data_IF_839342493901
#
_entry.id   IF_839342493901
#
_cell.length_a   1.000
_cell.length_b   1.000
_cell.length_c   1.000
_cell.angle_alpha   90.00
_cell.angle_beta   90.00
_cell.angle_gamma   90.00
#
_symmetry.space_group_name_H-M   'P 1'
#
loop_
_entity.id
_entity.type
_entity.pdbx_description
1 polymer ?
#
# COMPACT_ATOMS: atom_id res chain seq x y z
N UNK A 1 52.98 -11.07 35.57
CA UNK A 1 51.64 -10.96 34.55
C UNK A 1 52.11 -11.62 33.46
N UNK A 2 51.05 -12.42 33.03
CA UNK A 2 50.49 -13.04 31.15
C UNK A 2 50.36 -13.50 31.49
N UNK A 3 49.22 -13.54 30.79
CA UNK A 3 47.81 -14.23 30.61
C UNK A 3 47.77 -14.88 29.46
N UNK A 4 46.89 -15.44 28.79
CA UNK A 4 45.96 -15.53 27.39
C UNK A 4 46.35 -17.47 27.07
N UNK A 5 44.57 -17.90 27.33
CA UNK A 5 43.29 -17.51 26.62
C UNK A 5 43.42 -18.50 25.65
N UNK A 6 42.71 -19.79 25.80
CA UNK A 6 42.25 -20.85 24.77
C UNK A 6 40.86 -20.45 23.32
N UNK A 7 41.45 -20.65 22.24
CA UNK A 7 41.30 -20.18 21.20
C UNK A 7 39.86 -21.75 20.90
N UNK A 8 38.38 -21.06 21.01
CA UNK A 8 37.46 -22.10 20.54
C UNK A 8 37.12 -21.96 18.96
N UNK A 9 37.30 -22.85 18.03
CA UNK A 9 36.71 -22.87 16.51
C UNK A 9 35.29 -22.29 16.29
N UNK A 10 35.27 -21.84 15.44
CA UNK A 10 34.20 -20.90 14.64
C UNK A 10 33.21 -22.35 13.51
N UNK A 11 32.81 -22.66 14.19
CA UNK A 11 32.14 -23.69 13.10
C UNK A 11 30.97 -22.86 11.88
N UNK A 12 30.85 -23.46 11.08
CA UNK A 12 30.45 -22.73 9.65
C UNK A 12 28.97 -22.70 9.43
N UNK A 13 28.35 -21.64 9.91
CA UNK A 13 27.59 -22.08 9.22
C UNK A 13 26.97 -21.19 7.60
N UNK A 14 26.59 -21.84 6.65
CA UNK A 14 25.64 -21.91 5.83
C UNK A 14 24.96 -20.52 5.55
N UNK A 15 25.22 -19.99 3.79
CA UNK A 15 24.84 -19.39 2.80
C UNK A 15 23.04 -19.50 2.91
N UNK A 16 22.58 -18.26 3.09
CA UNK A 16 20.83 -18.32 2.84
C UNK A 16 20.40 -16.54 2.50
N UNK A 17 20.27 -16.15 1.36
CA UNK A 17 19.49 -14.89 1.27
C UNK A 17 18.71 -14.33 2.27
N UNK A 18 18.43 -13.24 1.81
CA UNK A 18 17.32 -12.18 2.77
C UNK A 18 16.55 -12.14 1.68
N UNK A 19 15.34 -12.98 1.86
CA UNK A 19 13.88 -13.16 1.44
C UNK A 19 12.85 -12.64 2.40
N UNK A 20 12.51 -11.05 2.29
CA UNK A 20 11.15 -10.20 2.97
C UNK A 20 10.32 -11.28 2.15
N UNK A 21 9.89 -12.52 2.63
CA UNK A 21 8.41 -12.96 2.11
C UNK A 21 7.65 -12.09 3.02
N UNK A 22 6.65 -10.97 2.21
CA UNK A 22 5.82 -10.65 2.38
C UNK A 22 4.77 -11.54 3.35
N UNK A 23 4.81 -11.01 4.34
CA UNK A 23 3.68 -11.52 5.44
C UNK A 23 2.18 -11.30 4.88
N UNK A 24 1.80 -11.29 3.65
CA UNK A 24 0.45 -11.08 3.97
C UNK A 24 -0.44 -11.97 4.57
N UNK A 25 -1.34 -10.81 5.35
CA UNK A 25 -2.14 -11.14 6.69
C UNK A 25 -3.16 -9.79 6.24
N UNK A 26 -3.85 -10.53 5.57
CA UNK A 26 -5.30 -10.25 4.95
C UNK A 26 -6.09 -11.13 5.38
N UNK A 27 -6.39 -11.93 6.54
CA UNK A 27 -7.21 -12.68 6.78
C UNK A 27 -8.10 -12.06 7.58
N UNK A 28 -8.95 -10.93 7.17
CA UNK A 28 -10.15 -10.27 7.86
C UNK A 28 -11.56 -10.66 7.15
N UNK A 29 -12.07 -11.41 7.11
CA UNK A 29 -13.54 -12.18 6.70
C UNK A 29 -14.41 -10.85 7.93
N UNK A 30 -15.12 -9.75 7.14
CA UNK A 30 -16.51 -9.32 7.56
C UNK A 30 -17.18 -8.83 6.52
N UNK A 31 -18.47 -9.68 6.35
CA UNK A 31 -19.06 -9.24 5.05
C UNK A 31 -19.22 -7.31 5.42
N UNK A 32 -18.32 -7.07 5.25
CA UNK A 32 -18.49 -5.52 5.21
C UNK A 32 -19.55 -5.34 4.27
N UNK A 33 -20.81 -4.39 4.15
CA UNK A 33 -21.76 -3.83 3.01
C UNK A 33 -20.83 -2.80 2.77
N UNK A 34 -20.57 -3.23 1.03
CA UNK A 34 -19.57 -2.53 0.49
C UNK A 34 -20.38 -1.87 -0.19
N UNK A 35 -20.43 -0.23 0.32
CA UNK A 35 -20.59 0.94 -0.78
C UNK A 35 -20.69 0.31 -2.02
N UNK A 36 -21.74 0.64 -2.77
CA UNK A 36 -21.86 0.18 -4.14
C UNK A 36 -20.35 1.33 -4.71
N UNK A 37 -19.28 -0.07 -5.38
CA UNK A 37 -18.35 0.49 -5.63
C UNK A 37 -18.13 1.08 -7.19
N UNK A 38 -17.47 2.04 -7.92
CA UNK A 38 -17.84 2.77 -9.35
C UNK A 38 -16.29 2.70 -9.76
N UNK A 39 -15.93 2.03 -10.41
CA UNK A 39 -14.47 2.18 -11.43
C UNK A 39 -14.31 3.64 -11.55
N UNK A 40 -12.81 4.43 -11.24
CA UNK A 40 -13.06 5.47 -11.97
C UNK A 40 -12.56 6.41 -13.41
N UNK A 41 -12.32 5.42 -14.17
CA UNK A 41 -12.26 5.44 -15.45
C UNK A 41 -14.08 5.65 -16.22
N UNK A 42 -15.15 4.95 -15.18
CA UNK A 42 -16.51 5.73 -15.36
C UNK A 42 -16.90 6.62 -15.27
N UNK A 43 -16.49 7.04 -14.28
CA UNK A 43 -16.52 8.33 -13.14
C UNK A 43 -15.98 9.13 -13.85
N UNK A 44 -14.84 9.31 -14.40
CA UNK A 44 -13.89 10.67 -15.74
C UNK A 44 -14.57 10.24 -16.73
N UNK A 45 -15.34 9.55 -17.37
CA UNK A 45 -15.57 9.60 -18.51
C UNK A 45 -14.35 9.59 -19.46
N UNK A 46 -13.16 9.20 -19.47
CA UNK A 46 -12.09 9.27 -20.21
C UNK A 46 -11.13 10.89 -19.85
N UNK A 47 -11.90 11.66 -19.09
CA UNK A 47 -11.52 13.13 -18.97
C UNK A 47 -10.55 12.95 -17.52
N UNK A 48 -9.62 13.71 -16.97
CA UNK A 48 -8.97 13.83 -16.45
C UNK A 48 -9.58 14.23 -14.89
N UNK A 49 -11.30 14.68 -15.29
CA UNK A 49 -11.44 15.53 -14.07
C UNK A 49 -12.99 15.51 -14.32
N UNK A 50 -13.80 15.31 -13.47
CA UNK A 50 -15.40 15.64 -13.43
C UNK A 50 -15.69 16.43 -12.05
N UNK A 51 -16.82 17.72 -12.23
CA UNK A 51 -17.51 18.13 -11.63
C UNK A 51 -18.39 17.49 -10.76
N UNK A 52 -18.83 17.56 -9.50
CA UNK A 52 -19.63 16.39 -8.75
C UNK A 52 -20.23 18.04 -8.34
N UNK A 53 -22.06 17.69 -8.45
CA UNK A 53 -22.98 18.42 -7.52
C UNK A 53 -23.34 17.75 -6.18
N UNK A 54 -22.85 18.01 -4.75
CA UNK A 54 -23.17 17.75 -3.44
C UNK A 54 -23.22 18.91 -2.73
N UNK A 55 -24.57 18.78 -2.33
CA UNK A 55 -25.59 19.89 -0.86
C UNK A 55 -24.96 21.36 -1.77
N UNK A 56 -25.23 21.40 -2.85
CA UNK A 56 -25.88 22.42 -3.12
C UNK A 56 -23.65 23.07 -3.35
N UNK A 57 -23.18 22.75 -3.46
CA UNK A 57 -22.06 22.83 -4.07
C UNK A 57 -21.56 22.50 -5.08
N UNK A 58 -20.22 22.45 -5.83
CA UNK A 58 -19.76 22.61 -7.00
C UNK A 58 -18.11 21.62 -6.23
N UNK A 59 -18.20 20.22 -6.30
CA UNK A 59 -16.54 19.86 -5.82
C UNK A 59 -16.34 19.12 -7.19
N UNK A 60 -14.90 18.85 -7.10
CA UNK A 60 -13.80 18.56 -8.25
C UNK A 60 -13.47 17.10 -7.97
N UNK A 61 -13.78 15.96 -8.99
CA UNK A 61 -12.86 14.93 -8.74
C UNK A 61 -11.71 15.06 -9.85
N UNK A 62 -10.35 14.67 -9.56
CA UNK A 62 -9.16 14.88 -10.53
C UNK A 62 -8.75 13.00 -10.06
N UNK A 63 -8.05 13.10 -11.16
CA UNK A 63 -7.29 12.18 -11.65
C UNK A 63 -5.66 12.85 -11.71
N UNK A 64 -4.64 12.28 -10.64
CA UNK A 64 -3.53 13.21 -10.88
C UNK A 64 -2.51 11.97 -11.13
N UNK A 65 -0.93 12.48 -11.81
CA UNK A 65 -0.27 11.93 -12.28
C UNK A 65 0.39 10.66 -11.55
N UNK A 66 0.06 11.08 -10.50
CA UNK A 66 0.58 9.76 -8.99
C UNK A 66 -0.61 9.07 -8.80
N UNK A 67 -1.40 8.49 -10.24
CA UNK A 67 -2.19 7.38 -9.38
C UNK A 67 -3.38 8.11 -8.25
N UNK A 68 -3.54 8.80 -7.91
CA UNK A 68 -4.49 9.02 -6.71
C UNK A 68 -5.64 9.98 -7.59
N UNK A 69 -6.91 9.43 -6.76
CA UNK A 69 -7.81 10.62 -6.97
C UNK A 69 -7.81 11.54 -5.77
N UNK A 70 -8.03 13.22 -6.45
CA UNK A 70 -8.11 14.44 -5.08
C UNK A 70 -9.68 14.42 -5.90
N UNK A 71 -10.64 14.83 -4.16
CA UNK A 71 -11.11 15.85 -4.52
C UNK A 71 -11.07 17.26 -3.92
N UNK A 72 -11.74 18.00 -4.42
CA UNK A 72 -11.70 19.24 -3.81
C UNK A 72 -12.87 19.62 -4.27
N UNK A 73 -13.32 20.67 -2.84
CA UNK A 73 -14.63 21.94 -3.26
C UNK A 73 -14.11 22.91 -4.23
#
# INVERSE_FOLDING_TARGET
MHASLTALSPSAAFFGAPGIADRQSDAHGRPSSSAPAVDSSELLKGQKTVAIFHNGSIYRLQATKLGKLILTK
#
